data_IF_865159331330
#
_entry.id   IF_865159331330
#
_cell.length_a   1.000
_cell.length_b   1.000
_cell.length_c   1.000
_cell.angle_alpha   90.00
_cell.angle_beta   90.00
_cell.angle_gamma   90.00
#
_symmetry.space_group_name_H-M   'P 1'
#
loop_
_entity.id
_entity.type
_entity.pdbx_description
1 polymer ?
#
# COMPACT_ATOMS: atom_id res chain seq x y z
N UNK A 1 -7.41 -28.21 -4.67
CA UNK A 1 -5.41 -28.42 -4.28
C UNK A 1 -5.56 -29.20 -3.14
N UNK A 2 -3.82 -30.20 -3.18
CA UNK A 2 -4.05 -30.96 -2.40
C UNK A 2 -1.99 -30.92 -1.95
N UNK A 3 -1.74 -30.68 -0.61
CA UNK A 3 -0.12 -30.83 -0.73
C UNK A 3 0.20 -32.29 -0.56
N UNK A 4 1.46 -32.10 -0.99
CA UNK A 4 2.53 -33.86 -1.47
C UNK A 4 3.79 -33.11 -0.79
N UNK A 5 4.09 -33.72 0.05
CA UNK A 5 5.65 -34.14 0.45
C UNK A 5 6.41 -35.16 -0.03
N UNK A 6 7.53 -35.29 -0.74
CA UNK A 6 7.97 -36.93 -0.90
C UNK A 6 8.99 -36.24 -0.36
N UNK A 7 9.50 -37.33 0.17
CA UNK A 7 10.68 -37.49 1.31
C UNK A 7 11.95 -38.25 0.23
N UNK A 8 12.81 -37.10 -0.10
CA UNK A 8 13.91 -37.95 -0.50
C UNK A 8 14.54 -39.03 0.10
N UNK A 9 15.09 -40.06 -0.40
CA UNK A 9 15.94 -41.29 0.11
C UNK A 9 17.51 -41.37 -0.42
N UNK A 10 18.32 -41.20 -0.48
CA UNK A 10 20.02 -41.19 -1.16
C UNK A 10 19.65 -40.50 -2.14
N UNK A 11 18.92 -38.84 -2.58
CA UNK A 11 18.55 -38.07 -3.51
C UNK A 11 17.65 -38.71 -4.69
N UNK A 12 16.71 -39.72 -4.22
CA UNK A 12 15.46 -40.40 -4.86
C UNK A 12 14.38 -40.20 -4.42
N UNK A 13 13.25 -39.99 -4.93
CA UNK A 13 11.88 -39.77 -4.25
C UNK A 13 11.75 -40.68 -3.51
N UNK A 14 11.40 -40.99 -2.36
CA UNK A 14 10.61 -41.99 -1.95
C UNK A 14 8.91 -41.94 -1.89
N UNK A 15 8.37 -42.51 -3.04
CA UNK A 15 7.01 -41.73 -3.14
C UNK A 15 6.01 -42.73 -2.46
N UNK A 16 6.57 -43.84 -1.60
CA UNK A 16 6.06 -45.05 -0.67
C UNK A 16 5.52 -44.32 0.27
N UNK A 17 6.47 -43.37 0.69
CA UNK A 17 6.27 -42.99 1.84
C UNK A 17 5.88 -41.37 2.07
N UNK A 18 5.24 -40.72 1.04
CA UNK A 18 4.58 -39.51 0.30
C UNK A 18 3.45 -39.12 1.68
N UNK A 19 3.67 -38.34 1.87
CA UNK A 19 1.99 -37.75 2.78
C UNK A 19 1.91 -36.83 1.96
N UNK A 20 0.06 -36.78 2.23
CA UNK A 20 -0.83 -36.09 0.84
C UNK A 20 -1.46 -35.66 2.35
N UNK A 21 -1.85 -34.35 2.33
CA UNK A 21 -2.72 -33.16 2.74
C UNK A 21 -3.85 -33.85 2.81
N UNK A 22 -5.29 -33.20 3.61
CA UNK A 22 -6.82 -33.16 2.94
C UNK A 22 -6.65 -32.21 1.64
N UNK A 23 -8.02 -32.16 1.12
CA UNK A 23 -8.18 -31.12 0.26
C UNK A 23 -8.14 -29.60 1.09
N UNK A 24 -7.79 -28.96 0.35
CA UNK A 24 -7.46 -27.71 0.69
C UNK A 24 -8.52 -26.82 -0.39
N UNK A 25 -8.74 -25.97 0.41
CA UNK A 25 -9.76 -25.15 -0.58
C UNK A 25 -8.82 -23.82 -0.61
N UNK A 26 -8.14 -23.21 -1.55
CA UNK A 26 -7.76 -21.59 -1.90
C UNK A 26 -8.91 -20.88 -2.12
N UNK A 27 -9.22 -19.94 -1.79
CA UNK A 27 -9.73 -19.15 -2.15
C UNK A 27 -9.01 -17.93 -3.01
N UNK A 28 -10.20 -17.03 -3.85
CA UNK A 28 -9.10 -16.25 -4.50
C UNK A 28 -9.08 -14.85 -4.21
N UNK A 29 -8.11 -13.85 -4.13
CA UNK A 29 -8.03 -12.99 -3.40
C UNK A 29 -8.61 -11.78 -4.35
N UNK A 30 -9.54 -10.93 -3.66
CA UNK A 30 -10.82 -10.22 -3.55
C UNK A 30 -10.40 -9.23 -4.69
N UNK A 31 -10.73 -9.06 -5.84
CA UNK A 31 -10.10 -8.38 -6.82
C UNK A 31 -11.40 -6.74 -6.95
N UNK A 32 -12.23 -6.40 -5.74
CA UNK A 32 -12.84 -5.45 -6.37
C UNK A 32 -11.12 -4.20 -5.99
N UNK A 33 -12.48 -3.18 -6.78
CA UNK A 33 -11.38 -1.75 -6.38
C UNK A 33 -10.97 -0.93 -7.85
N UNK A 34 -10.57 -0.08 -7.63
CA UNK A 34 -10.37 0.57 -9.17
C UNK A 34 -9.54 -0.17 -10.01
N UNK A 35 -8.36 -0.61 -9.29
CA UNK A 35 -7.14 -1.36 -10.09
C UNK A 35 -7.69 -1.83 -11.19
N UNK A 36 -8.82 -2.69 -10.87
CA UNK A 36 -9.81 -3.93 -11.85
C UNK A 36 -10.89 -3.43 -12.57
N UNK A 37 -11.30 -1.91 -12.42
CA UNK A 37 -12.18 -1.40 -13.15
C UNK A 37 -11.82 -1.61 -15.03
N UNK A 38 -12.77 -1.62 -15.65
CA UNK A 38 -12.77 -1.63 -17.09
C UNK A 38 -11.45 -0.62 -17.61
N UNK A 39 -11.24 0.45 -17.30
CA UNK A 39 -10.86 1.29 -17.87
C UNK A 39 -9.30 1.56 -17.02
N UNK A 40 -8.98 0.62 -15.94
CA UNK A 40 -7.59 0.35 -15.49
C UNK A 40 -6.64 -0.25 -16.66
N UNK A 41 -5.16 -0.22 -16.44
CA UNK A 41 -4.42 -0.39 -17.20
C UNK A 41 -3.93 -1.90 -17.20
N UNK A 42 -4.57 -2.59 -16.55
CA UNK A 42 -3.92 -3.99 -16.03
C UNK A 42 -5.36 -5.04 -15.75
N UNK A 43 -5.56 -4.91 -17.27
CA UNK A 43 -6.74 -5.68 -17.05
C UNK A 43 -6.57 -7.41 -17.38
N UNK A 44 -5.57 -7.84 -17.57
CA UNK A 44 -5.17 -9.25 -17.42
C UNK A 44 -4.29 -9.85 -16.21
N UNK A 45 -4.32 -8.88 -15.21
CA UNK A 45 -3.47 -9.50 -13.79
C UNK A 45 -2.78 -8.06 -13.81
N UNK A 46 -2.26 -8.05 -12.49
CA UNK A 46 -1.63 -7.04 -11.79
C UNK A 46 -0.12 -7.73 -11.32
N UNK A 47 0.80 -7.17 -11.23
CA UNK A 47 2.35 -7.80 -11.45
C UNK A 47 2.91 -9.09 -12.04
N UNK A 48 3.30 -9.44 -11.66
CA UNK A 48 3.47 -11.04 -12.47
C UNK A 48 3.03 -12.12 -12.66
N UNK A 49 1.59 -12.00 -12.16
CA UNK A 49 0.00 -12.62 -12.00
C UNK A 49 -0.31 -12.49 -12.72
N UNK A 50 -1.74 -13.41 -13.42
CA UNK A 50 -2.62 -13.71 -14.22
C UNK A 50 -3.81 -13.22 -13.25
N UNK A 51 -5.31 -13.20 -13.88
CA UNK A 51 -6.30 -12.96 -13.29
C UNK A 51 -6.74 -13.83 -11.70
N UNK A 52 -6.27 -15.29 -12.96
CA UNK A 52 -6.32 -16.42 -11.95
C UNK A 52 -5.33 -16.29 -10.78
N UNK A 53 -4.63 -15.48 -10.70
CA UNK A 53 -3.35 -15.89 -9.33
C UNK A 53 -2.38 -16.74 -10.27
N UNK A 54 -2.31 -17.60 -11.36
CA UNK A 54 -0.80 -17.93 -11.87
C UNK A 54 -0.28 -16.96 -12.77
N UNK A 55 1.62 -17.46 -12.14
CA UNK A 55 2.50 -16.80 -12.78
C UNK A 55 1.86 -16.48 -13.98
N UNK A 56 2.65 -15.57 -14.64
CA UNK A 56 1.91 -14.77 -16.47
C UNK A 56 3.71 -16.20 -16.78
N UNK A 57 3.32 -16.07 -18.09
CA UNK A 57 3.69 -17.33 -18.83
C UNK A 57 5.81 -17.43 -18.84
N UNK A 58 5.78 -15.95 -18.91
CA UNK A 58 7.22 -15.63 -18.99
C UNK A 58 7.49 -14.79 -18.12
N UNK A 59 6.82 -15.28 -16.76
CA UNK A 59 7.38 -14.29 -15.55
C UNK A 59 8.78 -15.14 -14.99
N UNK A 60 9.70 -14.05 -14.45
CA UNK A 60 10.90 -14.67 -13.73
C UNK A 60 10.71 -14.57 -11.98
N UNK A 61 11.53 -15.14 -11.14
CA UNK A 61 11.12 -15.24 -9.99
C UNK A 61 11.90 -15.20 -9.64
N UNK A 62 12.46 -14.06 -8.40
CA UNK A 62 13.62 -13.96 -7.56
C UNK A 62 13.69 -14.21 -6.00
N UNK A 63 14.33 -15.29 -6.03
CA UNK A 63 14.64 -15.20 -4.65
C UNK A 63 15.29 -14.46 -3.42
N UNK A 64 14.78 -13.76 -2.51
CA UNK A 64 15.45 -13.00 -1.54
C UNK A 64 15.70 -13.14 -0.25
N UNK A 65 16.81 -13.58 0.38
CA UNK A 65 16.76 -13.58 1.82
C UNK A 65 17.90 -12.63 2.57
N UNK A 66 17.53 -12.49 3.50
CA UNK A 66 18.72 -12.18 4.33
C UNK A 66 20.49 -12.40 3.96
N UNK A 67 20.64 -13.68 3.33
CA UNK A 67 21.92 -13.86 3.09
C UNK A 67 22.31 -14.24 1.59
N UNK A 68 21.36 -14.03 0.58
CA UNK A 68 21.81 -13.53 -0.54
C UNK A 68 21.24 -12.20 -1.00
N UNK A 69 20.73 -11.58 -0.70
CA UNK A 69 20.37 -10.31 -1.02
C UNK A 69 21.26 -9.36 -1.90
N UNK A 70 22.87 -9.13 -1.43
CA UNK A 70 23.21 -9.19 -2.02
C UNK A 70 24.73 -9.21 -3.20
N UNK A 71 23.68 -11.15 -3.43
CA UNK A 71 24.75 -12.27 -4.31
C UNK A 71 23.52 -12.59 -5.15
N UNK A 72 22.67 -12.44 -4.77
CA UNK A 72 21.16 -13.41 -5.86
C UNK A 72 21.85 -12.37 -7.04
N UNK A 73 21.13 -13.41 -8.36
CA UNK A 73 21.73 -12.79 -9.89
C UNK A 73 19.96 -12.81 -10.32
N UNK A 74 20.43 -11.93 -11.45
CA UNK A 74 18.95 -11.93 -12.47
C UNK A 74 19.36 -11.43 -13.78
N UNK A 75 19.08 -11.94 -14.59
CA UNK A 75 19.25 -11.76 -15.88
C UNK A 75 17.71 -10.52 -16.06
N UNK A 76 18.59 -9.04 -16.83
CA UNK A 76 17.34 -8.59 -17.29
C UNK A 76 17.92 -7.95 -18.48
N UNK A 77 16.47 -8.50 -19.38
CA UNK A 77 17.33 -8.20 -20.65
C UNK A 77 18.35 -8.84 -21.00
N UNK A 78 19.24 -8.65 -22.14
CA UNK A 78 20.59 -9.20 -22.37
C UNK A 78 21.62 -9.18 -21.35
N UNK A 79 21.56 -8.46 -19.57
CA UNK A 79 22.83 -8.32 -18.78
C UNK A 79 22.38 -8.83 -17.69
N UNK A 80 23.27 -9.74 -16.82
CA UNK A 80 23.02 -9.64 -15.71
C UNK A 80 23.44 -9.02 -14.44
N UNK A 81 22.38 -9.01 -13.35
CA UNK A 81 22.71 -7.87 -12.37
C UNK A 81 23.14 -8.73 -11.25
N UNK A 82 23.34 -8.14 -10.84
CA UNK A 82 23.52 -9.16 -9.09
C UNK A 82 23.57 -7.83 -8.08
N UNK A 83 23.00 -8.59 -7.07
CA UNK A 83 21.87 -8.03 -5.48
C UNK A 83 21.00 -7.16 -6.10
N UNK A 84 19.64 -7.64 -5.16
CA UNK A 84 18.66 -7.47 -5.30
C UNK A 84 18.50 -5.51 -5.61
N UNK A 85 19.12 -4.70 -4.78
CA UNK A 85 19.20 -3.34 -5.41
C UNK A 85 19.91 -3.04 -6.56
N UNK A 86 20.64 -3.67 -7.54
CA UNK A 86 21.07 -3.60 -8.81
C UNK A 86 20.04 -4.00 -9.52
N UNK A 87 19.49 -5.44 -9.30
CA UNK A 87 18.08 -6.00 -10.30
C UNK A 87 16.71 -5.02 -10.25
N UNK A 88 16.56 -4.52 -9.31
CA UNK A 88 15.36 -3.52 -9.11
C UNK A 88 15.53 -2.92 -9.90
N UNK A 89 16.79 -2.00 -9.65
CA UNK A 89 16.94 -0.56 -10.39
C UNK A 89 16.77 -0.96 -12.01
N UNK A 90 17.46 -2.28 -12.32
CA UNK A 90 17.41 -2.77 -14.17
C UNK A 90 16.38 -2.74 -14.19
N UNK A 91 15.07 -3.25 -13.89
CA UNK A 91 13.59 -3.64 -14.09
C UNK A 91 13.20 -2.71 -14.60
N UNK A 92 13.38 -2.01 -15.81
CA UNK A 92 12.75 -0.60 -16.53
C UNK A 92 11.80 -1.41 -18.04
N UNK A 93 10.76 -1.01 -18.02
CA UNK A 93 9.67 -1.27 -19.39
C UNK A 93 10.39 -1.19 -20.74
N UNK A 94 11.49 -0.31 -20.80
CA UNK A 94 12.26 0.24 -21.84
C UNK A 94 13.11 -0.78 -22.06
N UNK A 95 13.65 -2.02 -20.98
CA UNK A 95 14.39 -2.72 -21.05
C UNK A 95 13.95 -4.19 -21.71
N UNK A 96 12.86 -4.40 -22.16
CA UNK A 96 11.67 -5.53 -22.65
C UNK A 96 11.99 -6.13 -21.57
N UNK A 97 11.94 -6.43 -20.29
CA UNK A 97 11.67 -6.38 -18.80
C UNK A 97 10.73 -7.58 -18.72
N UNK A 98 10.79 -8.63 -18.54
CA UNK A 98 9.52 -9.99 -18.64
C UNK A 98 9.22 -9.19 -17.07
N UNK A 99 7.88 -9.69 -17.30
CA UNK A 99 7.68 -9.88 -15.77
C UNK A 99 7.77 -10.70 -14.67
N UNK A 100 8.04 -10.16 -13.44
CA UNK A 100 9.08 -10.33 -12.26
C UNK A 100 8.31 -10.80 -10.91
N UNK A 101 8.16 -11.95 -10.55
CA UNK A 101 8.08 -11.59 -8.97
C UNK A 101 9.41 -11.56 -7.80
N UNK A 102 9.22 -10.93 -7.05
CA UNK A 102 10.46 -10.45 -6.12
C UNK A 102 9.75 -11.60 -5.10
N UNK A 103 10.80 -12.37 -4.26
CA UNK A 103 9.57 -13.34 -2.94
C UNK A 103 10.93 -12.91 -2.01
N UNK A 104 10.37 -12.28 -1.17
CA UNK A 104 11.06 -12.56 0.09
C UNK A 104 10.99 -13.97 0.32
N UNK A 105 11.90 -13.98 1.91
CA UNK A 105 11.78 -15.18 2.58
C UNK A 105 12.77 -14.40 3.92
N UNK A 106 11.76 -14.85 4.91
CA UNK A 106 12.01 -14.30 6.43
C UNK A 106 12.31 -12.96 5.81
N UNK A 107 13.00 -12.82 7.73
CA UNK A 107 13.46 -10.83 7.66
C UNK A 107 14.22 -10.64 6.70
N UNK A 108 14.47 -9.60 5.67
CA UNK A 108 15.24 -8.63 5.52
C UNK A 108 15.36 -7.35 5.33
N UNK A 109 17.32 -7.24 6.12
CA UNK A 109 17.58 -5.92 6.44
C UNK A 109 17.84 -5.10 4.73
N UNK A 110 17.09 -4.13 4.46
CA UNK A 110 17.81 -3.19 3.63
C UNK A 110 19.02 -1.90 3.71
N UNK A 111 19.23 -1.64 5.18
CA UNK A 111 19.23 -0.43 5.56
C UNK A 111 20.78 -0.42 4.63
N UNK A 112 20.92 0.86 4.08
CA UNK A 112 22.55 1.01 3.37
C UNK A 112 22.08 0.72 2.06
N UNK A 113 21.18 0.05 1.77
CA UNK A 113 20.58 -0.61 0.29
C UNK A 113 20.05 0.46 -0.62
N UNK A 114 20.64 1.62 -0.90
CA UNK A 114 19.41 3.12 -1.69
C UNK A 114 19.20 2.70 -2.73
N UNK A 115 17.90 2.46 -3.44
CA UNK A 115 17.51 2.37 -4.54
C UNK A 115 17.95 3.70 -5.19
N UNK A 116 18.83 4.20 -5.71
CA UNK A 116 19.50 5.87 -5.40
C UNK A 116 18.59 6.48 -6.90
N UNK A 117 18.07 5.54 -8.30
CA UNK A 117 17.26 6.35 -8.97
C UNK A 117 15.73 6.45 -8.18
N UNK A 118 14.86 5.99 -7.66
CA UNK A 118 13.57 6.12 -6.94
C UNK A 118 13.35 6.67 -6.15
N UNK A 119 14.43 6.34 -4.42
CA UNK A 119 14.42 7.04 -3.67
C UNK A 119 15.33 7.59 -2.84
N UNK A 120 15.77 8.45 -2.25
CA UNK A 120 16.46 8.96 -1.21
C UNK A 120 16.95 8.25 0.37
N UNK A 121 16.05 7.14 0.63
CA UNK A 121 15.55 6.46 1.64
C UNK A 121 16.01 5.61 0.90
N UNK A 122 16.10 4.26 2.24
CA UNK A 122 16.55 2.67 2.16
C UNK A 122 15.31 2.38 1.57
N UNK A 123 15.00 1.42 0.38
CA UNK A 123 14.17 1.12 -0.22
C UNK A 123 14.63 0.09 -1.35
N UNK A 124 13.34 -1.21 -1.35
CA UNK A 124 13.64 -2.09 -2.71
C UNK A 124 12.62 -0.91 -3.37
N UNK A 125 12.95 -1.02 -4.29
CA UNK A 125 12.02 -0.51 -5.43
C UNK A 125 12.16 -0.15 -6.88
N UNK A 126 10.81 -0.23 -7.65
CA UNK A 126 11.34 0.17 -9.14
C UNK A 126 10.90 1.73 -9.50
N UNK A 127 11.45 1.65 -10.99
CA UNK A 127 11.27 3.15 -12.08
C UNK A 127 11.34 3.42 -13.16
N UNK A 128 9.74 3.32 -13.59
CA UNK A 128 9.84 2.72 -15.39
C UNK A 128 9.52 1.30 -15.33
N UNK A 129 9.07 0.64 -14.31
CA UNK A 129 8.57 -0.83 -14.95
C UNK A 129 6.88 -1.34 -15.03
N UNK A 130 7.35 -2.09 -15.67
CA UNK A 130 5.70 -2.99 -15.65
C UNK A 130 6.25 -4.28 -15.19
N UNK A 131 4.75 -4.91 -14.42
CA UNK A 131 4.28 -6.18 -14.05
C UNK A 131 5.35 -6.60 -13.33
N UNK A 132 5.39 -6.00 -12.80
CA UNK A 132 6.02 -6.46 -10.99
C UNK A 132 5.49 -6.55 -9.54
N UNK A 133 5.55 -7.89 -8.94
CA UNK A 133 4.86 -7.97 -7.58
C UNK A 133 6.28 -8.37 -6.84
N UNK A 134 6.00 -7.69 -5.57
CA UNK A 134 6.96 -7.72 -4.31
C UNK A 134 6.39 -8.21 -3.22
N UNK A 135 6.60 -9.58 -2.99
CA UNK A 135 6.01 -10.58 -2.51
C UNK A 135 6.46 -11.37 -1.01
N UNK A 136 5.73 -11.34 -0.04
CA UNK A 136 6.47 -12.43 1.28
C UNK A 136 5.92 -14.12 0.64
N UNK A 137 6.95 -14.75 1.17
CA UNK A 137 6.77 -16.12 1.40
C UNK A 137 6.57 -16.80 2.52
N UNK A 138 6.02 -17.34 3.28
CA UNK A 138 5.42 -17.72 4.83
C UNK A 138 4.65 -16.50 5.05
N UNK A 139 4.53 -16.58 6.62
CA UNK A 139 4.48 -15.68 7.56
C UNK A 139 5.29 -14.48 8.16
N UNK A 140 6.97 -15.00 8.22
CA UNK A 140 7.71 -14.41 8.56
C UNK A 140 8.54 -13.21 7.38
N UNK A 141 8.01 -13.43 6.30
CA UNK A 141 8.89 -12.53 5.30
C UNK A 141 8.51 -10.49 5.58
N UNK A 142 9.76 -10.09 5.94
CA UNK A 142 9.79 -8.44 6.72
C UNK A 142 10.59 -7.94 5.29
N UNK A 143 10.41 -6.96 5.51
CA UNK A 143 11.21 -5.94 4.78
C UNK A 143 11.49 -5.10 6.14
N UNK A 144 13.01 -4.89 6.75
CA UNK A 144 13.54 -4.29 7.99
C UNK A 144 14.22 -2.99 7.53
N UNK A 145 14.08 -2.14 8.09
CA UNK A 145 14.69 -0.71 7.73
C UNK A 145 14.75 -0.48 6.43
N UNK A 146 13.26 -0.84 5.67
CA UNK A 146 13.59 -0.44 4.29
C UNK A 146 11.82 -0.26 3.82
N UNK A 147 11.75 0.58 3.04
CA UNK A 147 10.24 0.08 2.36
C UNK A 147 10.54 0.00 1.08
N UNK A 148 8.82 0.32 0.63
CA UNK A 148 8.91 -0.38 -0.85
C UNK A 148 8.37 0.90 -1.89
N UNK A 149 9.19 1.04 -2.58
CA UNK A 149 9.26 2.56 -3.80
C UNK A 149 8.53 2.02 -4.90
N UNK A 150 7.69 2.72 -5.57
CA UNK A 150 7.11 2.46 -7.02
C UNK A 150 6.85 3.94 -7.79
N UNK A 151 7.71 4.52 -8.75
CA UNK A 151 7.81 5.30 -9.15
C UNK A 151 7.45 5.15 -11.00
N UNK A 152 6.82 6.07 -11.32
CA UNK A 152 6.62 5.80 -12.76
C UNK A 152 6.40 4.59 -13.21
N UNK A 153 5.42 3.54 -12.79
CA UNK A 153 5.65 2.32 -13.10
C UNK A 153 3.87 1.51 -13.31
N UNK A 154 3.91 0.72 -14.24
CA UNK A 154 2.17 0.00 -14.50
C UNK A 154 2.11 -1.34 -13.96
N UNK A 155 1.08 -1.26 -13.78
CA UNK A 155 1.03 -2.80 -12.87
C UNK A 155 1.94 -3.57 -11.84
N UNK A 156 1.78 -3.21 -10.90
CA UNK A 156 2.83 -3.41 -9.98
C UNK A 156 1.71 -3.66 -8.46
N UNK A 157 2.37 -4.93 -7.70
CA UNK A 157 1.68 -5.79 -6.65
C UNK A 157 2.73 -5.66 -5.57
N UNK A 158 1.66 -5.31 -4.57
CA UNK A 158 2.62 -5.51 -3.19
C UNK A 158 2.13 -6.44 -1.87
N UNK A 159 2.24 -7.60 -2.15
CA UNK A 159 1.64 -8.35 -1.06
C UNK A 159 2.45 -9.25 -0.11
N UNK A 160 1.43 -9.44 0.92
CA UNK A 160 1.94 -10.50 1.99
C UNK A 160 3.54 -10.46 2.31
N UNK A 161 3.61 -9.23 3.07
CA UNK A 161 4.89 -8.56 3.67
C UNK A 161 4.28 -8.10 4.99
N UNK A 162 5.33 -8.12 5.67
CA UNK A 162 5.59 -7.06 6.83
C UNK A 162 6.86 -5.97 6.71
N UNK A 163 6.65 -4.70 7.29
CA UNK A 163 7.08 -3.51 6.74
C UNK A 163 7.72 -2.87 8.12
N UNK A 164 8.64 -2.94 8.54
CA UNK A 164 9.46 -2.53 9.63
C UNK A 164 10.06 -1.64 9.59
N UNK A 165 10.32 -0.71 10.71
CA UNK A 165 11.46 0.40 10.87
C UNK A 165 11.79 1.32 9.78
N UNK A 166 11.45 1.67 8.60
CA UNK A 166 11.73 2.23 7.22
C UNK A 166 11.86 3.68 7.61
N UNK A 167 13.21 3.95 7.12
CA UNK A 167 13.49 5.42 7.53
C UNK A 167 12.73 6.60 6.81
N UNK A 168 12.93 7.52 8.06
CA UNK A 168 12.32 8.70 7.76
C UNK A 168 13.11 9.59 6.60
N UNK A 169 12.52 10.59 5.91
CA UNK A 169 13.05 12.09 5.01
C UNK A 169 12.45 11.62 3.40
N UNK A 170 12.65 12.28 3.06
CA UNK A 170 12.23 12.37 1.79
C UNK A 170 11.10 11.47 1.20
N UNK A 171 11.22 10.77 0.94
CA UNK A 171 10.11 9.48 0.54
C UNK A 171 10.53 7.73 1.11
N UNK A 172 10.82 8.27 2.38
CA UNK A 172 10.98 7.21 3.32
C UNK A 172 9.79 7.00 3.89
N UNK A 173 9.02 6.26 3.01
CA UNK A 173 7.88 5.67 3.31
C UNK A 173 7.89 4.48 3.37
N UNK A 174 6.89 3.62 4.31
CA UNK A 174 6.82 2.17 4.33
C UNK A 174 6.56 1.69 2.78
N UNK A 175 5.75 2.39 2.14
CA UNK A 175 5.20 2.02 0.99
C UNK A 175 4.87 3.26 0.31
N UNK A 176 5.86 3.75 -0.73
CA UNK A 176 5.93 4.70 -1.49
C UNK A 176 5.28 4.61 -3.50
N UNK A 177 4.23 5.29 -3.60
CA UNK A 177 3.71 5.63 -5.04
C UNK A 177 3.92 6.88 -5.46
N UNK A 178 4.32 6.74 -6.53
CA UNK A 178 4.40 8.13 -7.62
C UNK A 178 4.36 7.87 -9.12
N UNK A 179 3.42 8.55 -9.75
CA UNK A 179 2.87 8.76 -10.79
C UNK A 179 3.06 7.43 -11.68
N UNK A 180 2.54 6.72 -10.43
CA UNK A 180 1.90 4.78 -10.80
C UNK A 180 1.02 4.68 -11.21
N UNK A 181 0.59 3.76 -11.82
CA UNK A 181 -0.57 3.31 -12.63
C UNK A 181 -0.85 1.81 -12.25
N UNK A 182 -2.50 1.14 -12.28
CA UNK A 182 -2.82 -0.04 -11.66
C UNK A 182 -1.80 -0.74 -11.11
N UNK A 183 -1.79 -0.29 -9.53
CA UNK A 183 -1.29 -0.69 -8.49
C UNK A 183 -1.70 -1.26 -7.41
N UNK A 184 -1.56 -2.75 -6.87
CA UNK A 184 -2.48 -3.51 -5.67
C UNK A 184 -1.80 -3.58 -4.74
N UNK A 185 -1.93 -3.05 -3.13
CA UNK A 185 -1.55 -3.34 -2.32
C UNK A 185 -2.43 -4.28 -1.40
N UNK A 186 -1.61 -5.05 -0.91
CA UNK A 186 -2.79 -5.93 -0.18
C UNK A 186 -2.30 -6.97 0.71
N UNK A 187 -2.86 -7.35 1.61
CA UNK A 187 -1.89 -8.45 2.62
C UNK A 187 -0.94 -7.98 3.12
N UNK A 188 -0.64 -6.83 3.29
CA UNK A 188 0.73 -6.56 4.16
C UNK A 188 0.28 -5.91 5.48
N UNK A 189 1.33 -6.63 6.40
CA UNK A 189 1.42 -6.28 7.68
C UNK A 189 2.59 -5.17 7.40
N UNK A 190 2.01 -3.76 8.16
CA UNK A 190 3.06 -2.92 8.06
C UNK A 190 3.01 -1.67 9.09
N UNK A 191 3.56 -1.74 10.29
CA UNK A 191 4.04 -0.84 11.38
C UNK A 191 5.33 -0.42 11.44
N UNK A 192 5.80 0.76 12.26
CA UNK A 192 6.88 0.93 12.65
C UNK A 192 7.82 0.30 13.67
N UNK A 193 7.59 -0.22 14.70
CA UNK A 193 7.73 -1.38 15.53
C UNK A 193 9.12 -0.93 16.26
N UNK A 194 9.61 0.50 16.13
CA UNK A 194 10.52 1.06 17.18
C UNK A 194 9.05 1.99 18.54
N UNK A 195 9.65 1.70 19.62
CA UNK A 195 9.16 2.78 20.71
C UNK A 195 9.14 3.80 20.39
N UNK A 196 8.08 4.79 20.43
CA UNK A 196 8.22 6.24 20.44
C UNK A 196 6.40 6.58 20.75
N UNK A 197 6.32 7.77 20.64
CA UNK A 197 5.05 8.90 20.82
C UNK A 197 4.23 8.56 19.18
N UNK A 198 3.22 8.40 19.52
CA UNK A 198 2.18 8.49 17.96
C UNK A 198 2.14 9.78 17.92
N UNK A 199 2.78 11.02 18.03
CA UNK A 199 3.32 12.23 17.42
C UNK A 199 3.67 11.75 15.92
N UNK A 200 3.50 12.78 15.01
CA UNK A 200 3.10 12.82 13.30
C UNK A 200 4.86 12.57 13.15
N UNK A 201 5.81 12.66 13.44
CA UNK A 201 7.41 12.35 13.24
C UNK A 201 7.70 11.19 13.73
N UNK A 202 6.85 11.10 14.97
CA UNK A 202 8.29 10.25 16.10
C UNK A 202 8.56 8.77 15.17
N UNK A 203 7.60 8.78 14.23
CA UNK A 203 7.88 6.98 14.02
C UNK A 203 7.59 7.26 12.46
N UNK A 204 9.29 7.70 12.00
CA UNK A 204 9.29 7.87 10.20
C UNK A 204 8.39 8.57 9.70
N UNK A 205 8.36 8.58 8.31
CA UNK A 205 7.05 8.91 7.39
C UNK A 205 6.22 8.22 7.24
N UNK A 206 5.50 8.07 6.33
CA UNK A 206 3.93 7.69 6.24
C UNK A 206 4.01 6.40 5.85
N UNK A 207 3.70 5.31 6.55
CA UNK A 207 3.30 3.64 6.15
C UNK A 207 3.38 3.97 4.99
N UNK A 208 1.44 4.01 4.15
CA UNK A 208 1.67 4.32 2.61
C UNK A 208 1.15 5.46 1.98
N UNK A 209 1.93 6.02 0.78
CA UNK A 209 1.84 6.88 0.39
C UNK A 209 1.43 7.04 -0.80
N UNK A 210 0.37 7.90 -1.92
CA UNK A 210 -0.03 8.07 -2.91
C UNK A 210 0.21 8.99 -3.06
N UNK A 211 1.13 9.55 -3.99
CA UNK A 211 1.84 11.10 -4.80
C UNK A 211 1.34 11.31 -6.19
N UNK A 212 1.88 12.46 -6.76
CA UNK A 212 2.05 12.82 -8.26
C UNK A 212 1.25 12.14 -9.00
N UNK A 213 0.01 12.45 -8.99
CA UNK A 213 -1.17 11.80 -10.20
C UNK A 213 -0.76 9.97 -10.08
N UNK A 214 -0.62 9.04 -9.15
CA UNK A 214 -0.71 7.68 -9.02
C UNK A 214 -2.24 7.69 -9.58
N UNK A 215 -2.69 6.39 -9.75
CA UNK A 215 -3.69 5.94 -10.94
C UNK A 215 -3.96 4.63 -10.70
N UNK A 216 -5.77 4.26 -10.86
CA UNK A 216 -6.15 2.73 -10.67
C UNK A 216 -5.50 2.07 -9.46
N UNK A 217 -5.34 2.88 -8.51
CA UNK A 217 -4.72 2.10 -7.36
C UNK A 217 -5.63 1.68 -6.10
N UNK A 218 -5.12 0.40 -5.64
CA UNK A 218 -6.44 -0.35 -5.15
C UNK A 218 -5.49 -0.78 -3.58
N UNK A 219 -5.74 -0.80 -2.42
CA UNK A 219 -5.42 -0.52 -0.96
C UNK A 219 -6.28 -1.40 -0.09
N UNK A 220 -6.24 -2.43 -0.11
CA UNK A 220 -7.04 -3.65 0.55
C UNK A 220 -6.63 -5.01 1.04
N UNK A 221 -6.92 -5.27 2.63
CA UNK A 221 -6.85 -6.18 2.88
C UNK A 221 -5.56 -5.76 3.57
N UNK A 222 -4.99 -4.81 4.17
CA UNK A 222 -3.73 -4.40 5.03
C UNK A 222 -4.06 -4.28 6.15
N UNK A 223 -2.89 -4.57 7.37
CA UNK A 223 -2.67 -4.11 8.28
C UNK A 223 -2.00 -3.19 8.79
N UNK A 224 -2.22 -2.40 9.17
CA UNK A 224 -1.94 -0.79 9.50
C UNK A 224 -1.67 -0.20 10.70
N UNK A 225 -0.73 -0.47 11.32
CA UNK A 225 -0.66 0.19 12.82
C UNK A 225 0.58 0.82 13.23
N UNK A 226 0.49 1.16 14.61
CA UNK A 226 1.18 2.14 15.39
C UNK A 226 2.47 2.90 14.34
N UNK A 227 1.85 3.88 13.54
CA UNK A 227 1.82 5.01 12.86
C UNK A 227 1.63 6.40 13.12
N UNK A 228 2.44 7.02 12.70
CA UNK A 228 2.00 8.75 13.31
C UNK A 228 1.34 9.38 12.18
N UNK A 229 1.99 8.55 10.58
CA UNK A 229 1.22 9.17 9.71
C UNK A 229 0.98 7.92 8.58
N UNK A 230 -0.40 7.48 8.51
CA UNK A 230 -0.58 6.65 8.25
C UNK A 230 -0.48 6.08 6.47
N UNK A 231 -1.36 7.32 6.18
CA UNK A 231 -1.43 7.33 4.45
C UNK A 231 -1.54 8.96 3.89
N UNK A 232 -0.94 9.00 3.42
CA UNK A 232 -1.36 10.14 2.01
C UNK A 232 -2.07 10.27 1.03
N UNK A 233 -2.82 10.54 0.34
CA UNK A 233 -2.97 10.71 -0.48
C UNK A 233 -3.23 12.21 -1.57
N UNK A 234 -2.18 12.36 -2.37
CA UNK A 234 -1.95 13.46 -2.76
C UNK A 234 -1.11 14.49 -2.64
N UNK A 235 -0.63 15.11 -3.38
CA UNK A 235 0.50 16.21 -2.87
C UNK A 235 -0.11 17.69 -3.62
N UNK A 236 -0.88 17.70 -3.38
CA UNK A 236 -1.47 19.26 -4.26
C UNK A 236 -1.53 19.43 -5.65
N UNK A 237 -0.70 18.54 -6.54
CA UNK A 237 -0.36 18.85 -7.36
C UNK A 237 -1.47 17.78 -8.57
N UNK A 238 -2.08 17.06 -8.21
CA UNK A 238 -2.99 16.15 -8.68
C UNK A 238 -4.15 16.88 -9.49
N UNK A 239 -4.64 15.99 -10.56
CA UNK A 239 -5.25 16.85 -11.85
C UNK A 239 -6.05 15.49 -12.35
N UNK A 240 -7.60 15.60 -12.47
CA UNK A 240 -8.13 14.53 -12.35
C UNK A 240 -8.39 13.85 -11.99
N UNK A 241 -9.42 12.95 -12.62
CA UNK A 241 -10.06 11.18 -11.69
C UNK A 241 -8.54 10.72 -11.29
N UNK A 242 -8.31 9.97 -10.12
CA UNK A 242 -7.59 9.38 -9.67
C UNK A 242 -7.80 8.10 -9.82
N UNK A 243 -9.14 7.39 -9.15
CA UNK A 243 -9.72 5.83 -9.45
C UNK A 243 -8.71 5.24 -7.91
N UNK A 244 -9.10 5.76 -6.75
CA UNK A 244 -8.42 5.28 -5.23
C UNK A 244 -9.09 4.61 -5.09
N UNK A 245 -9.31 3.26 -4.43
CA UNK A 245 -10.17 2.87 -3.31
C UNK A 245 -8.93 2.16 -2.34
N UNK A 246 -9.83 2.04 -1.45
CA UNK A 246 -9.28 1.80 0.17
C UNK A 246 -10.59 0.62 0.91
N UNK A 247 -9.95 -0.65 0.99
CA UNK A 247 -11.04 -1.13 1.33
C UNK A 247 -10.60 -2.67 2.35
N UNK A 248 -11.42 -3.26 3.50
CA UNK A 248 -10.83 -3.87 3.90
C UNK A 248 -9.72 -4.26 4.77
N UNK A 249 -8.72 -2.90 5.01
CA UNK A 249 -8.25 -2.81 5.73
C UNK A 249 -7.80 -2.16 7.28
N UNK A 250 -7.44 -2.61 8.17
CA UNK A 250 -7.82 -2.33 9.60
C UNK A 250 -6.16 -1.43 9.56
N UNK A 251 -6.94 -0.51 10.45
CA UNK A 251 -6.21 1.17 10.70
C UNK A 251 -6.24 0.87 12.25
N UNK A 252 -5.02 0.36 13.38
CA UNK A 252 -5.10 -0.21 13.88
C UNK A 252 -4.44 0.68 15.00
N UNK A 253 -4.71 1.45 16.07
CA UNK A 253 -3.63 2.62 17.01
C UNK A 253 -2.86 3.05 16.36
N UNK A 254 -2.74 4.26 15.53
CA UNK A 254 -2.72 5.39 14.61
C UNK A 254 -2.81 6.65 14.92
N UNK A 255 -1.93 6.81 14.63
CA UNK A 255 -2.34 8.46 15.04
C UNK A 255 -3.18 9.40 13.67
N UNK A 256 -2.60 10.06 12.33
CA UNK A 256 -3.72 10.54 11.58
C UNK A 256 -3.64 9.96 9.91
N UNK A 257 -4.45 10.25 9.46
CA UNK A 257 -3.99 10.16 8.29
C UNK A 257 -4.58 8.77 7.54
N UNK A 258 -5.86 8.17 7.63
CA UNK A 258 -6.54 7.19 7.73
C UNK A 258 -7.56 6.97 6.19
N UNK A 259 -7.42 7.68 4.75
CA UNK A 259 -5.92 8.56 4.27
C UNK A 259 -6.33 9.97 4.45
N UNK A 260 -5.30 10.63 4.45
CA UNK A 260 -5.15 12.29 4.19
C UNK A 260 -5.40 12.12 2.46
N UNK A 261 -6.13 13.09 2.27
CA UNK A 261 -6.78 13.19 0.78
C UNK A 261 -6.78 14.65 0.18
N UNK A 262 -5.89 14.91 -0.57
CA UNK A 262 -5.69 16.16 -1.34
C UNK A 262 -6.00 16.14 -3.15
N UNK A 263 -6.10 16.62 -3.56
CA UNK A 263 -7.01 16.86 -4.81
C UNK A 263 -6.97 15.65 -5.57
N UNK A 264 -7.39 14.63 -4.51
CA UNK A 264 -7.79 13.25 -5.65
C UNK A 264 -9.62 12.61 -5.14
N UNK A 265 -9.79 12.28 -5.81
CA UNK A 265 -11.25 11.56 -5.81
C UNK A 265 -11.04 9.80 -4.98
N UNK A 266 -11.45 9.49 -3.79
CA UNK A 266 -11.26 8.18 -3.68
C UNK A 266 -12.29 7.42 -2.72
N UNK A 267 -12.70 6.49 -3.13
CA UNK A 267 -13.41 5.18 -2.49
C UNK A 267 -12.98 4.57 -1.06
N UNK A 268 -13.71 4.41 -0.14
CA UNK A 268 -13.11 4.27 1.58
C UNK A 268 -14.42 3.33 2.08
N UNK A 269 -13.94 2.43 1.86
CA UNK A 269 -15.25 1.65 2.07
C UNK A 269 -14.53 -0.23 2.96
N UNK A 270 -16.19 -0.75 3.45
CA UNK A 270 -15.77 -2.11 4.41
C UNK A 270 -14.27 -1.87 5.93
N UNK A 271 -14.00 -0.64 5.64
CA UNK A 271 -12.58 -0.69 6.28
C UNK A 271 -12.87 -0.47 7.84
N UNK A 272 -12.14 -0.89 8.62
CA UNK A 272 -11.94 -1.44 10.31
C UNK A 272 -10.74 0.15 10.72
N UNK A 273 -11.19 1.16 11.78
CA UNK A 273 -10.81 2.00 12.32
C UNK A 273 -10.66 1.68 13.44
N UNK A 274 -9.87 1.15 14.29
CA UNK A 274 -9.33 0.88 16.06
C UNK A 274 -8.66 1.86 16.52
N UNK A 275 -8.89 2.78 17.64
CA UNK A 275 -8.26 3.54 18.38
C UNK A 275 -7.37 4.47 17.81
N UNK A 276 -7.90 5.01 16.94
CA UNK A 276 -6.88 6.39 15.91
C UNK A 276 -7.10 7.51 16.95
N UNK A 277 -6.16 8.16 17.16
CA UNK A 277 -6.20 9.31 18.11
C UNK A 277 -6.09 10.73 17.77
N UNK A 278 -6.10 10.82 16.37
CA UNK A 278 -6.30 12.08 15.58
C UNK A 278 -7.78 11.77 14.58
N UNK A 279 -7.28 11.26 13.41
CA UNK A 279 -8.33 11.25 12.85
C UNK A 279 -8.23 10.27 11.71
N UNK A 280 -9.63 9.34 11.31
CA UNK A 280 -9.65 8.50 10.30
C UNK A 280 -9.49 9.29 8.95
N UNK A 281 -10.55 9.35 8.17
CA UNK A 281 -10.67 9.72 6.70
C UNK A 281 -10.61 11.64 6.78
N UNK A 282 -9.74 12.16 6.57
CA UNK A 282 -9.49 13.08 6.20
C UNK A 282 -9.39 14.33 4.63
N UNK A 283 -10.03 14.60 4.41
CA UNK A 283 -10.03 15.32 3.54
C UNK A 283 -9.84 16.60 2.70
N UNK A 284 -8.93 17.05 2.43
CA UNK A 284 -8.44 18.71 2.30
C UNK A 284 -8.40 19.17 1.03
N UNK A 285 -7.67 20.29 0.81
CA UNK A 285 -7.91 20.78 -1.03
C UNK A 285 -8.18 20.21 -1.73
N UNK A 286 -9.30 20.25 -2.04
CA UNK A 286 -9.90 19.70 -3.98
C UNK A 286 -10.13 18.59 -4.00
N UNK A 287 -10.21 17.36 -3.13
CA UNK A 287 -10.67 16.39 -2.80
C UNK A 287 -11.78 15.24 -2.65
N UNK A 288 -11.91 14.06 -2.63
CA UNK A 288 -13.48 13.99 -2.89
C UNK A 288 -13.27 12.42 -2.22
N UNK A 289 -14.36 12.16 -1.42
CA UNK A 289 -14.14 10.60 -0.60
C UNK A 289 -15.78 10.21 -0.59
N UNK A 290 -15.42 9.52 -0.91
CA UNK A 290 -16.87 8.68 -0.96
C UNK A 290 -16.27 7.22 0.44
N UNK A 291 -17.10 7.79 1.44
CA UNK A 291 -16.93 6.59 2.60
C UNK A 291 -18.47 5.88 3.42
N UNK A 292 -17.66 4.95 2.95
CA UNK A 292 -19.05 3.85 3.09
C UNK A 292 -18.79 2.60 3.29
N UNK A 293 -20.11 1.84 4.67
CA UNK A 293 -19.59 0.86 5.09
C UNK A 293 -18.54 0.69 6.15
N UNK A 294 -18.10 1.78 6.58
CA UNK A 294 -16.67 1.12 7.78
C UNK A 294 -17.27 1.17 8.91
N UNK A 295 -16.06 1.12 9.48
CA UNK A 295 -16.53 0.46 11.09
C UNK A 295 -15.29 1.48 11.81
N UNK A 296 -15.34 2.54 12.27
CA UNK A 296 -15.02 3.59 13.32
C UNK A 296 -15.08 2.96 15.08
N UNK A 297 -14.30 2.54 15.52
CA UNK A 297 -14.20 2.09 16.98
C UNK A 297 -12.79 2.95 17.51
N UNK A 298 -13.32 3.78 18.53
CA UNK A 298 -12.22 4.86 19.30
C UNK A 298 -11.26 5.68 18.53
N UNK A 299 -12.40 5.82 17.20
CA UNK A 299 -11.38 6.71 16.33
C UNK A 299 -11.65 8.28 16.86
N UNK A 300 -10.91 9.03 17.66
CA UNK A 300 -11.30 10.47 18.01
C UNK A 300 -12.18 11.28 16.96
N UNK A 301 -11.74 11.31 15.28
CA UNK A 301 -12.33 12.05 14.51
C UNK A 301 -12.94 10.73 13.23
N UNK A 302 -13.91 10.27 13.17
CA UNK A 302 -14.07 8.99 12.26
C UNK A 302 -13.55 9.95 10.76
N UNK A 303 -14.12 10.95 10.38
CA UNK A 303 -14.20 11.58 9.09
C UNK A 303 -14.28 13.28 9.46
N UNK A 304 -13.14 13.86 8.84
CA UNK A 304 -12.84 14.84 8.76
C UNK A 304 -13.04 16.07 7.65
N UNK A 305 -13.32 16.85 7.27
CA UNK A 305 -13.12 17.90 6.21
C UNK A 305 -12.32 19.16 6.70
N UNK A 306 -11.01 19.32 5.90
CA UNK A 306 -10.68 20.92 6.14
C UNK A 306 -11.36 22.37 6.49
N UNK A 307 -11.06 22.72 7.00
CA UNK A 307 -11.97 23.91 7.33
C UNK A 307 -10.97 25.60 6.62
N UNK A 308 -11.22 25.70 5.62
CA UNK A 308 -10.98 27.46 5.43
C UNK A 308 -9.32 27.78 5.79
N UNK A 309 -8.14 26.99 5.42
CA UNK A 309 -7.07 27.78 5.80
C UNK A 309 -6.23 27.47 7.08
N UNK A 310 -7.59 26.80 8.05
CA UNK A 310 -7.30 26.43 9.53
C UNK A 310 -7.40 25.43 9.95
N UNK A 311 -6.65 25.08 10.85
CA UNK A 311 -7.27 23.76 11.90
C UNK A 311 -8.48 23.89 12.25
N UNK A 312 -9.14 22.59 12.23
CA UNK A 312 -10.36 22.40 12.45
C UNK A 312 -10.43 22.22 14.14
N UNK A 313 -9.21 21.51 14.75
CA UNK A 313 -9.05 21.69 16.04
C UNK A 313 -8.00 21.90 16.59
N UNK A 314 -8.10 22.94 17.32
CA UNK A 314 -6.65 23.71 18.11
C UNK A 314 -5.78 22.96 18.86
N UNK A 315 -4.37 22.69 17.89
CA UNK A 315 -3.07 22.40 17.84
C UNK A 315 -2.51 21.62 16.88
N UNK A 316 -3.23 21.86 16.17
CA UNK A 316 -2.07 21.37 14.47
C UNK A 316 -3.04 19.81 14.03
N UNK A 317 -3.59 19.65 14.15
CA UNK A 317 -4.48 17.72 14.16
C UNK A 317 -4.89 17.70 12.67
N UNK A 318 -5.24 18.28 11.73
CA UNK A 318 -5.69 18.49 10.22
C UNK A 318 -5.15 20.11 9.89
N UNK A 319 -3.87 19.79 8.97
CA UNK A 319 -3.41 21.08 8.56
C UNK A 319 -4.52 22.04 7.31
N UNK A 320 -4.33 23.52 7.72
CA UNK A 320 -5.83 24.13 7.33
C UNK A 320 -5.49 24.31 5.29
N UNK A 321 -5.72 23.18 4.85
CA UNK A 321 -6.06 23.38 3.56
C UNK A 321 -7.66 23.53 3.40
N UNK A 322 -8.16 24.27 2.52
CA UNK A 322 -9.12 24.50 2.02
C UNK A 322 -9.94 23.10 1.63
N UNK A 323 -11.27 22.69 2.09
CA UNK A 323 -12.01 22.12 1.97
C UNK A 323 -11.74 20.99 1.01
N UNK A 324 -12.29 19.76 1.11
CA UNK A 324 -12.27 18.65 0.86
C UNK A 324 -13.88 18.06 0.70
N UNK A 325 -14.64 17.31 -0.01
CA UNK A 325 -15.79 16.80 0.60
C UNK A 325 -15.65 15.19 0.54
N UNK A 326 -16.64 14.84 1.39
CA UNK A 326 -17.30 13.82 2.00
C UNK A 326 -18.60 13.23 1.49
N UNK A 327 -18.77 12.20 0.89
CA UNK A 327 -19.77 11.61 0.82
C UNK A 327 -20.04 10.64 1.79
N UNK A 328 -20.70 10.97 3.02
CA UNK A 328 -21.17 9.37 4.04
C UNK A 328 -22.09 8.19 3.84
N UNK A 329 -21.96 6.76 3.97
CA UNK A 329 -22.96 6.48 3.47
C UNK A 329 -22.94 5.07 4.57
N UNK A 330 -23.98 4.55 5.42
CA UNK A 330 -23.74 3.55 5.77
C UNK A 330 -22.65 3.29 6.99
N UNK A 331 -21.56 4.18 7.97
CA UNK A 331 -20.47 4.00 8.52
C UNK A 331 -21.47 3.40 10.15
N UNK A 332 -20.79 2.58 10.13
CA UNK A 332 -20.93 2.80 12.15
C UNK A 332 -19.90 3.26 13.25
N UNK A 333 -19.77 3.96 13.71
CA UNK A 333 -18.91 4.86 14.50
C UNK A 333 -19.42 4.57 16.20
N UNK A 334 -18.10 4.26 17.01
CA UNK A 334 -18.39 4.28 18.40
C UNK A 334 -17.00 4.83 18.83
N UNK A 335 -17.64 5.35 20.11
CA UNK A 335 -16.36 5.63 21.10
C UNK A 335 -15.61 6.96 20.33
N UNK A 336 -16.15 7.95 19.25
CA UNK A 336 -15.18 8.89 18.92
C UNK A 336 -15.82 10.37 19.65
N UNK A 337 -14.93 11.07 19.64
CA UNK A 337 -15.57 12.40 20.11
C UNK A 337 -16.25 13.55 19.28
N UNK A 338 -15.98 13.30 17.65
CA UNK A 338 -17.11 14.32 17.02
C UNK A 338 -16.65 13.72 15.76
N UNK A 339 -17.76 13.99 14.93
CA UNK A 339 -17.40 13.79 13.64
C UNK A 339 -17.35 15.08 12.71
N UNK A 340 -16.89 15.75 11.77
CA UNK A 340 -16.40 16.88 11.02
C UNK A 340 -16.68 16.92 9.75
N UNK A 341 -17.79 16.71 9.38
CA UNK A 341 -18.12 17.13 7.78
C UNK A 341 -17.74 18.36 7.18
N UNK A 342 -17.98 19.61 8.17
CA UNK A 342 -18.27 20.27 7.65
C UNK A 342 -17.02 21.53 6.95
N UNK A 343 -17.03 22.02 5.93
CA UNK A 343 -16.56 23.15 5.66
C UNK A 343 -16.65 24.25 6.40
N UNK A 344 -15.98 25.20 6.54
CA UNK A 344 -15.88 26.28 7.30
C UNK A 344 -16.72 27.50 6.66
N UNK A 345 -16.83 27.31 5.48
CA UNK A 345 -18.14 28.46 4.67
C UNK A 345 -19.32 28.77 5.38
N UNK A 346 -19.52 30.28 6.00
CA UNK A 346 -20.70 30.08 6.42
C UNK A 346 -21.93 30.11 5.70
N UNK A 347 -22.97 28.94 6.39
CA UNK A 347 -23.90 27.90 5.79
C UNK A 347 -23.44 26.51 5.04
N UNK A 348 -22.57 26.77 4.78
CA UNK A 348 -21.68 24.55 4.14
C UNK A 348 -21.35 24.51 5.21
N UNK A 349 -22.51 23.71 5.86
CA UNK A 349 -22.54 22.66 7.09
C UNK A 349 -21.70 21.11 7.23
N UNK A 350 -21.49 20.74 5.73
CA UNK A 350 -20.61 19.56 5.41
C UNK A 350 -20.77 19.84 3.95
N UNK A 351 -19.72 18.50 3.94
CA UNK A 351 -19.56 18.06 2.54
C UNK A 351 -20.63 17.32 2.17
N UNK A 352 -21.39 17.47 1.57
CA UNK A 352 -22.45 16.63 0.64
C UNK A 352 -22.51 15.49 0.50
N UNK A 353 -23.38 14.47 0.70
CA UNK A 353 -23.45 13.47 -0.08
C UNK A 353 -24.04 13.30 -1.58
N UNK A 354 -24.55 15.26 -1.60
CA UNK A 354 -24.82 15.56 -3.25
C UNK A 354 -23.69 16.01 -3.92
N UNK A 355 -22.26 16.17 -3.86
CA UNK A 355 -21.58 16.98 -4.02
C UNK A 355 -20.47 16.04 -4.25
N UNK A 356 -20.66 15.13 -4.34
CA UNK A 356 -19.40 13.41 -4.62
C UNK A 356 -20.02 12.86 -6.07
N UNK A 357 -19.28 12.91 -7.02
CA UNK A 357 -19.52 12.48 -8.57
C UNK A 357 -18.49 11.14 -8.29
N UNK A 358 -18.48 10.12 -7.96
CA UNK A 358 -17.90 8.32 -8.39
C UNK A 358 -18.68 7.96 -9.06
#
# INVERSE_FOLDING_TARGET
YVMKIVPLNNGKENTSAAIVSDKLTVNAHDRSGFTFSSNSPVKNGVGAYNNDGTLKSNASVLYVTEANKNTVKMKIGNTEYTGVAAITQAIKAKNNCQPVAIRIIGQVTLSGLACKDVSSAYAIGVKGAANVTFEGIGDDATLYEAGVAVFQSTGIEVRNLGLMNWGGGGDGDGISLKQSRGVWVHNNDVFYGNAGSDGDQAKGDGSMDLKDNSQYVTVSYNHFWDSGKMSLCGMKSESGENWITYHHNWFDHSDSRHPRIRTMSVHVYNNYYDGNSKYGVGAAKDSEAFVEANYFRHCNYPMLSSMQGSDVLAGGIFSGENGGVIKAYNNYMEGQKSVIYANSDAGTTTASATDFDA
#
